data_IF_777346731083
#
_entry.id   IF_777346731083
#
_cell.length_a   1.000
_cell.length_b   1.000
_cell.length_c   1.000
_cell.angle_alpha   90.00
_cell.angle_beta   90.00
_cell.angle_gamma   90.00
#
_symmetry.space_group_name_H-M   'P 1'
#
loop_
_entity.id
_entity.type
_entity.pdbx_description
1 polymer ?
#
# COMPACT_ATOMS: atom_id res chain seq x y z
N UNK A 1 6.13 26.82 -21.37
CA UNK A 1 5.35 26.02 -20.30
C UNK A 1 6.03 24.82 -19.83
N UNK A 2 7.49 25.01 -19.65
CA UNK A 2 8.34 24.10 -19.00
C UNK A 2 7.89 23.01 -17.55
N UNK A 3 7.61 22.10 -18.15
CA UNK A 3 7.50 21.12 -17.43
C UNK A 3 8.74 20.59 -17.01
N UNK A 4 9.08 21.20 -15.76
CA UNK A 4 9.96 20.63 -14.45
C UNK A 4 9.73 19.41 -13.70
N UNK A 5 9.72 18.28 -14.30
CA UNK A 5 9.62 16.67 -13.25
C UNK A 5 9.73 16.95 -11.83
N UNK A 6 9.11 17.78 -11.42
CA UNK A 6 9.04 17.59 -9.95
C UNK A 6 9.12 16.15 -9.60
N UNK A 7 10.12 15.55 -8.89
CA UNK A 7 9.84 14.36 -8.05
C UNK A 7 9.04 14.38 -7.34
N UNK A 8 8.00 14.04 -7.43
CA UNK A 8 6.37 13.67 -7.18
C UNK A 8 6.66 12.69 -5.96
N UNK A 9 6.96 12.86 -4.74
CA UNK A 9 6.86 12.22 -3.39
C UNK A 9 5.48 11.43 -3.13
N UNK A 10 5.22 9.99 -3.81
CA UNK A 10 4.44 9.31 -3.07
C UNK A 10 4.32 8.64 -1.87
N UNK A 11 3.28 8.53 -1.25
CA UNK A 11 3.29 7.96 0.15
C UNK A 11 2.82 6.85 0.33
N UNK A 12 3.57 5.93 0.90
CA UNK A 12 3.30 4.45 1.51
C UNK A 12 2.00 4.01 1.83
N UNK A 13 1.13 3.25 0.73
CA UNK A 13 -0.59 3.05 1.73
C UNK A 13 -0.46 2.25 2.83
N UNK A 14 0.71 1.67 3.50
CA UNK A 14 1.02 1.12 5.15
C UNK A 14 0.79 2.33 6.28
N UNK A 15 1.37 4.14 5.74
CA UNK A 15 1.63 4.94 6.33
C UNK A 15 0.28 6.15 6.54
N UNK A 16 -0.95 5.55 5.74
CA UNK A 16 -1.85 6.51 5.65
C UNK A 16 -2.90 6.10 6.84
N UNK A 17 -2.81 6.85 7.83
CA UNK A 17 -3.14 7.85 9.18
C UNK A 17 -4.67 8.48 8.71
N UNK A 18 -6.02 8.20 9.57
CA UNK A 18 -6.65 9.40 9.49
C UNK A 18 -7.03 10.21 9.83
N UNK A 19 -7.35 11.41 9.45
CA UNK A 19 -7.22 12.57 9.21
C UNK A 19 -6.07 13.34 8.70
N UNK A 20 -5.60 12.78 7.72
CA UNK A 20 -4.55 13.39 6.15
C UNK A 20 -5.83 13.37 5.00
N UNK A 21 -5.88 14.76 4.96
CA UNK A 21 -6.57 15.12 3.58
C UNK A 21 -5.58 15.34 2.20
N UNK A 22 -4.65 15.47 2.18
CA UNK A 22 -4.05 15.29 1.30
C UNK A 22 -2.86 14.08 0.93
N UNK A 23 -3.01 13.37 0.34
CA UNK A 23 -2.19 12.19 0.38
C UNK A 23 -1.79 11.91 -1.12
N UNK A 24 -0.48 11.50 -1.92
CA UNK A 24 -0.30 11.00 -2.83
C UNK A 24 0.28 9.57 -3.17
N UNK A 25 -0.68 8.62 -3.63
CA UNK A 25 -0.38 7.37 -3.27
C UNK A 25 0.12 6.98 -4.70
N UNK A 26 1.21 6.03 -4.87
CA UNK A 26 1.29 5.22 -6.49
C UNK A 26 1.01 3.77 -5.60
N UNK A 27 0.04 3.24 -6.81
CA UNK A 27 -0.59 2.10 -6.54
C UNK A 27 -1.00 1.00 -7.64
N UNK A 28 -1.06 -0.19 -7.61
CA UNK A 28 -1.84 -1.14 -8.62
C UNK A 28 -3.01 -1.44 -7.89
N UNK A 29 -3.83 -1.30 -9.16
CA UNK A 29 -5.47 -1.86 -8.40
C UNK A 29 -5.61 -2.98 -8.82
N UNK A 30 -5.76 -3.81 -7.64
CA UNK A 30 -6.31 -5.64 -7.51
C UNK A 30 -7.03 -5.88 -8.11
N UNK A 31 -7.99 -4.62 -7.65
CA UNK A 31 -9.81 -5.47 -7.51
C UNK A 31 -10.53 -4.21 -8.02
N UNK A 32 -10.94 -4.32 -8.91
CA UNK A 32 -12.44 -3.21 -8.56
C UNK A 32 -14.10 -3.45 -8.86
N UNK A 33 -15.12 -3.13 -8.01
CA UNK A 33 -16.00 -3.59 -8.68
C UNK A 33 -17.20 -2.71 -8.15
N UNK A 34 -18.05 -2.70 -9.19
CA UNK A 34 -19.35 -1.58 -8.84
C UNK A 34 -20.06 -2.67 -8.37
N UNK A 35 -20.48 -1.71 -6.86
CA UNK A 35 -21.34 -2.23 -6.15
C UNK A 35 -22.73 -1.71 -6.49
N UNK A 36 -24.00 -2.70 -6.84
CA UNK A 36 -25.19 -2.09 -7.01
C UNK A 36 -25.83 -0.92 -5.93
N UNK A 37 -25.90 -0.04 -6.16
CA UNK A 37 -26.30 1.16 -5.41
C UNK A 37 -28.01 0.75 -5.23
N UNK A 38 -28.41 0.51 -4.25
CA UNK A 38 -29.53 0.39 -3.61
C UNK A 38 -30.50 0.88 -2.56
N UNK A 39 -30.54 2.20 -3.21
CA UNK A 39 -31.56 3.13 -2.49
C UNK A 39 -32.20 4.35 -2.91
N UNK A 40 -32.92 4.37 -3.50
CA UNK A 40 -34.49 5.35 -3.84
C UNK A 40 -34.22 6.59 -2.63
N UNK A 41 -34.29 7.79 -3.38
CA UNK A 41 -35.02 8.10 -4.73
C UNK A 41 -33.69 8.81 -5.46
N UNK A 42 -32.50 9.28 -5.15
CA UNK A 42 -31.49 9.08 -5.62
C UNK A 42 -30.99 7.67 -5.98
N UNK A 43 -30.48 8.06 -7.07
CA UNK A 43 -29.54 6.85 -7.75
C UNK A 43 -28.04 7.00 -7.33
N UNK A 44 -27.34 6.45 -6.10
CA UNK A 44 -26.37 6.49 -6.19
C UNK A 44 -25.70 5.05 -6.55
N UNK A 45 -24.50 4.75 -7.04
CA UNK A 45 -23.30 4.45 -7.62
C UNK A 45 -21.94 4.37 -7.04
N UNK A 46 -21.84 3.14 -6.66
CA UNK A 46 -20.58 3.13 -5.37
C UNK A 46 -19.44 1.84 -6.01
N UNK A 47 -18.22 2.24 -6.07
CA UNK A 47 -17.55 1.55 -6.43
C UNK A 47 -16.23 1.54 -5.35
N UNK A 48 -16.11 0.37 -4.76
CA UNK A 48 -14.85 -0.38 -4.52
C UNK A 48 -13.92 -0.95 -5.02
N UNK A 49 -12.56 -0.69 -4.50
CA UNK A 49 -11.44 -0.60 -4.85
C UNK A 49 -9.95 -1.10 -4.16
N UNK A 50 -9.80 -2.26 -4.68
CA UNK A 50 -8.23 -2.72 -3.57
C UNK A 50 -7.31 -2.35 -4.39
N UNK A 51 -6.34 -1.71 -3.72
CA UNK A 51 -5.09 -1.19 -3.82
C UNK A 51 -3.97 -2.08 -3.41
N UNK A 52 -2.82 -2.15 -4.29
CA UNK A 52 -1.58 -2.42 -3.55
C UNK A 52 -0.65 -1.79 -3.89
N UNK A 53 0.38 -1.66 -2.90
CA UNK A 53 1.88 -0.89 -3.37
C UNK A 53 2.87 -1.87 -3.45
N UNK A 54 3.62 -1.59 -4.60
CA UNK A 54 5.32 -2.68 -4.53
C UNK A 54 5.79 -1.83 -3.18
N UNK A 55 5.83 -2.46 -2.48
CA UNK A 55 6.89 -1.92 -0.45
C UNK A 55 7.58 -2.17 -1.16
N UNK A 56 8.69 -1.48 -1.64
CA UNK A 56 10.16 -1.53 -1.47
C UNK A 56 10.58 -1.73 -0.27
N UNK A 57 11.17 -3.11 -0.09
CA UNK A 57 12.03 -3.10 0.99
C UNK A 57 12.64 -2.08 1.59
N UNK A 58 12.16 -0.90 2.62
CA UNK A 58 13.27 -0.03 3.14
C UNK A 58 14.42 -1.03 3.92
N UNK A 59 15.59 -0.56 3.62
CA UNK A 59 16.85 -1.23 4.28
C UNK A 59 16.81 -1.22 5.69
N UNK A 60 15.67 -1.43 6.32
CA UNK A 60 15.87 -1.65 8.01
C UNK A 60 15.98 -3.49 7.83
N UNK A 61 16.87 -3.18 8.02
CA UNK A 61 17.62 -4.88 8.41
C UNK A 61 16.97 -5.32 8.58
N UNK A 62 16.35 -6.82 7.91
CA UNK A 62 15.78 -7.68 8.18
C UNK A 62 16.57 -8.52 9.10
N UNK A 63 16.34 -8.34 10.54
CA UNK A 63 17.15 -9.01 11.42
C UNK A 63 16.82 -10.72 11.25
N UNK A 64 17.26 -11.58 10.44
CA UNK A 64 17.19 -13.04 10.30
C UNK A 64 17.67 -12.99 11.50
N UNK A 65 16.40 -13.36 12.53
CA UNK A 65 16.35 -14.14 13.62
C UNK A 65 16.76 -16.07 12.64
N UNK A 66 17.72 -15.87 12.48
CA UNK A 66 18.30 -17.13 12.13
C UNK A 66 18.90 -17.55 13.39
N UNK A 67 18.66 -18.95 13.68
CA UNK A 67 19.49 -20.04 14.47
C UNK A 67 18.94 -19.93 16.45
N UNK A 68 18.70 -20.68 16.96
CA UNK A 68 19.46 -22.11 16.84
C UNK A 68 19.43 -23.63 16.76
N UNK A 69 20.10 -23.88 15.78
CA UNK A 69 20.12 -25.27 15.47
C UNK A 69 21.43 -25.35 16.34
N UNK A 70 20.75 -26.46 17.10
CA UNK A 70 21.84 -27.17 18.41
C UNK A 70 22.81 -27.74 18.08
N UNK A 71 23.33 -27.67 19.24
CA UNK A 71 24.97 -27.93 19.59
C UNK A 71 25.70 -29.39 18.87
N UNK A 72 26.50 -29.60 17.61
CA UNK A 72 27.49 -31.03 17.43
C UNK A 72 28.91 -29.78 17.49
N UNK A 73 29.44 -30.60 17.94
CA UNK A 73 30.86 -30.56 18.66
C UNK A 73 31.21 -32.00 18.98
N UNK A 74 31.65 -32.78 18.03
CA UNK A 74 31.94 -33.60 18.38
C UNK A 74 33.21 -33.44 17.29
N UNK A 75 35.12 -33.68 18.17
CA UNK A 75 35.96 -33.06 18.00
C UNK A 75 36.75 -32.82 18.53
#
# INVERSE_FOLDING_TARGET
>A
REMSSADVKFDDIADIVGGRVNVCIKAKVVRLVKVPGFLSPFETSTIEMVLADEKKPSSGCVSDKEFPASCCSRG
#
